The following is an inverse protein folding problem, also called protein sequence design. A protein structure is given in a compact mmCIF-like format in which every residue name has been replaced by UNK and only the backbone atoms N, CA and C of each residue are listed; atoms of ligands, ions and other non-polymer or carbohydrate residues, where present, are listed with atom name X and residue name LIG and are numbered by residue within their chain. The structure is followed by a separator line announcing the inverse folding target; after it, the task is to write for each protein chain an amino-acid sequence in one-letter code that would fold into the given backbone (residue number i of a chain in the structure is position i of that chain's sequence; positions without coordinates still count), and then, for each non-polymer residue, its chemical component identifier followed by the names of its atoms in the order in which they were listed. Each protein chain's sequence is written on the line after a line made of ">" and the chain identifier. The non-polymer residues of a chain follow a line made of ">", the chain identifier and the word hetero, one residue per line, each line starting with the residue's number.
data_IF_136369628377
#
_entry.id   IF_136369628377
#
_cell.length_a   1.000
_cell.length_b   1.000
_cell.length_c   1.000
_cell.angle_alpha   90.00
_cell.angle_beta   90.00
_cell.angle_gamma   90.00
#
_symmetry.space_group_name_H-M   'P 1'
#
loop_
_entity.id
_entity.type
_entity.pdbx_description
1 polymer ?
#
# COMPACT_ATOMS: atom_id res chain seq x y z
N UNK A 1 -16.76 -4.59 -5.84
CA UNK A 1 -15.72 -4.47 -4.78
C UNK A 1 -14.08 -5.39 -4.75
N UNK A 2 -12.72 -5.43 -4.97
CA UNK A 2 -12.50 -6.34 -5.42
C UNK A 2 -11.61 -6.65 -6.17
N UNK A 3 -10.51 -7.25 -6.74
CA UNK A 3 -9.66 -7.66 -7.63
C UNK A 3 -10.19 -8.32 -8.79
N UNK A 4 -11.38 -9.36 -8.78
CA UNK A 4 -11.81 -9.75 -10.06
C UNK A 4 -11.93 -9.11 -11.65
N UNK A 5 -12.07 -7.37 -11.28
CA UNK A 5 -12.30 -7.05 -12.43
C UNK A 5 -11.02 -6.16 -12.78
N UNK A 6 -9.80 -6.82 -12.57
CA UNK A 6 -8.24 -6.10 -12.63
C UNK A 6 -7.73 -7.09 -13.61
N UNK A 7 -6.69 -6.07 -14.20
CA UNK A 7 -5.78 -6.52 -15.36
C UNK A 7 -4.98 -7.59 -15.05
N UNK A 8 -4.82 -8.25 -15.75
CA UNK A 8 -3.70 -9.60 -15.59
C UNK A 8 -2.47 -8.69 -15.15
N UNK A 9 -1.65 -8.89 -14.43
CA UNK A 9 -0.10 -7.92 -14.34
C UNK A 9 1.10 -9.03 -14.66
N UNK A 10 0.88 -10.28 -14.50
CA UNK A 10 1.62 -11.06 -14.82
C UNK A 10 2.70 -11.38 -16.09
N UNK A 11 2.01 -11.17 -16.95
CA UNK A 11 2.27 -10.91 -18.23
C UNK A 11 2.51 -9.19 -18.74
N UNK A 12 3.02 -8.13 -17.64
CA UNK A 12 3.29 -6.94 -18.11
C UNK A 12 4.61 -6.74 -17.57
N UNK A 13 5.69 -6.21 -19.24
CA UNK A 13 7.20 -6.27 -18.83
C UNK A 13 7.50 -4.97 -18.25
N UNK A 14 6.39 -4.21 -17.81
CA UNK A 14 6.61 -2.56 -17.02
C UNK A 14 6.46 -2.65 -15.77
N UNK A 15 5.72 -3.43 -14.84
CA UNK A 15 4.67 -3.86 -13.67
C UNK A 15 6.28 -3.77 -12.30
N UNK A 16 7.41 -4.13 -13.03
CA UNK A 16 8.74 -4.17 -11.95
C UNK A 16 8.81 -2.60 -12.00
N UNK A 17 8.83 -2.05 -12.33
CA UNK A 17 9.15 -0.50 -12.75
C UNK A 17 7.85 0.44 -11.61
N UNK A 18 6.50 0.10 -12.68
CA UNK A 18 5.30 0.86 -11.77
C UNK A 18 5.38 0.73 -10.58
N UNK A 19 5.83 -0.82 -10.04
CA UNK A 19 5.53 -1.33 -8.89
C UNK A 19 6.86 -0.17 -7.94
N UNK A 20 7.87 -0.54 -8.07
CA UNK A 20 8.90 0.16 -7.80
C UNK A 20 8.73 1.93 -7.41
N UNK A 21 7.86 2.28 -8.73
CA UNK A 21 7.74 3.68 -8.29
C UNK A 21 6.56 3.94 -7.47
N UNK A 22 5.72 2.95 -7.17
CA UNK A 22 4.40 3.15 -6.47
C UNK A 22 4.90 2.95 -5.04
N UNK A 23 6.04 2.18 -4.73
CA UNK A 23 6.58 2.13 -3.26
C UNK A 23 7.53 3.22 -3.16
N UNK A 24 8.17 3.72 -3.93
CA UNK A 24 9.07 5.24 -4.01
C UNK A 24 8.27 6.05 -3.74
N UNK A 25 6.69 6.75 -4.25
CA UNK A 25 6.08 7.86 -3.98
C UNK A 25 5.67 7.54 -2.90
N UNK A 26 4.75 5.81 -2.34
CA UNK A 26 4.15 6.07 -1.03
C UNK A 26 5.22 6.56 0.29
N UNK A 27 6.55 5.81 0.30
CA UNK A 27 7.38 6.60 0.93
C UNK A 27 7.75 7.84 1.20
N UNK A 28 8.01 8.72 0.28
CA UNK A 28 7.92 10.34 -0.42
C UNK A 28 6.88 10.77 0.41
N UNK A 29 5.97 10.19 0.57
CA UNK A 29 4.46 11.04 0.66
C UNK A 29 4.75 10.75 2.17
N UNK A 30 4.62 9.99 2.56
CA UNK A 30 5.09 9.24 4.36
C UNK A 30 6.38 10.73 4.79
N UNK A 31 7.64 10.80 4.28
CA UNK A 31 8.68 11.44 4.69
C UNK A 31 7.74 13.13 4.25
N UNK A 32 6.91 13.87 3.70
CA UNK A 32 6.54 14.78 3.71
C UNK A 32 5.20 15.09 4.33
N UNK A 33 4.69 13.98 4.76
CA UNK A 33 3.41 14.08 6.16
C UNK A 33 2.17 14.53 4.88
N UNK A 34 2.18 14.51 4.03
CA UNK A 34 1.06 15.23 2.72
C UNK A 34 -0.32 14.16 3.30
N UNK A 35 -1.20 14.98 4.24
CA UNK A 35 -2.44 14.26 4.31
C UNK A 35 -3.30 14.05 3.18
N UNK A 36 -3.42 14.69 2.37
CA UNK A 36 -3.61 14.78 0.88
C UNK A 36 -3.17 13.74 0.01
N UNK A 37 -2.27 13.79 -0.26
CA UNK A 37 -1.48 12.74 -0.69
C UNK A 37 -1.71 11.33 -0.70
N UNK A 38 -1.69 11.07 0.65
CA UNK A 38 -1.66 10.12 1.65
C UNK A 38 -2.85 9.36 1.38
N UNK A 39 -3.62 10.44 1.34
CA UNK A 39 -5.48 9.71 1.47
C UNK A 39 -5.87 9.14 0.37
N UNK A 40 -5.09 9.86 -0.91
CA UNK A 40 -5.34 9.44 -2.29
C UNK A 40 -4.99 7.93 -2.42
N UNK A 41 -3.73 7.76 -1.95
CA UNK A 41 -2.82 6.62 -2.50
C UNK A 41 -4.23 5.50 -1.28
N UNK A 42 -4.44 5.47 -0.16
CA UNK A 42 -4.81 4.73 0.92
C UNK A 42 -6.50 4.53 0.87
N UNK A 43 -7.29 5.42 -0.55
CA UNK A 43 -8.68 5.46 -0.55
C UNK A 43 -9.35 4.39 -1.02
N UNK A 44 -9.11 3.39 -2.30
CA UNK A 44 -9.66 1.96 -2.02
C UNK A 44 -9.80 1.31 -1.22
N UNK A 45 -8.67 1.09 -0.38
CA UNK A 45 -8.36 0.59 0.49
C UNK A 45 -9.48 0.52 1.81
N UNK A 46 -9.51 1.92 2.18
CA UNK A 46 -10.38 2.46 3.03
C UNK A 46 -12.20 2.14 2.79
N UNK A 47 -12.31 1.83 1.40
CA UNK A 47 -13.66 2.51 0.70
C UNK A 47 -13.81 0.26 0.87
N UNK A 48 -12.84 -0.15 0.59
CA UNK A 48 -13.03 -2.04 0.60
C UNK A 48 -13.17 -2.32 1.98
N UNK A 49 -12.48 -1.68 3.45
CA UNK A 49 -12.43 -1.69 4.70
C UNK A 49 -14.13 -1.46 5.02
N UNK A 50 -14.47 -0.29 4.18
CA UNK A 50 -16.01 0.45 5.33
C UNK A 50 -17.03 -0.81 4.41
N UNK A 51 -17.25 -0.66 3.30
CA UNK A 51 -17.66 -1.76 2.85
C UNK A 51 -17.57 -2.87 3.55
N UNK A 52 -16.99 -3.94 4.04
CA UNK A 52 -16.53 -4.85 4.76
C UNK A 52 -17.44 -4.70 6.36
N UNK A 53 -17.82 -3.37 6.86
CA UNK A 53 -18.58 -3.22 8.13
C UNK A 53 -19.66 -2.65 7.87
N UNK A 54 -21.01 -2.97 7.26
CA UNK A 54 -22.13 -1.96 6.79
C UNK A 54 -23.12 -1.49 7.89
N UNK A 55 -22.38 -2.12 9.07
CA UNK A 55 -23.32 -2.25 10.23
C UNK A 55 -22.90 -0.58 10.62
N UNK A 56 -21.86 -0.17 11.21
CA UNK A 56 -20.98 0.95 11.33
C UNK A 56 -21.04 2.18 10.21
N UNK A 57 -22.40 3.06 10.28
CA UNK A 57 -22.81 3.94 9.73
C UNK A 57 -21.53 5.11 9.92
N UNK A 58 -20.46 4.84 10.86
CA UNK A 58 -19.38 5.96 10.87
C UNK A 58 -18.01 5.49 10.40
N UNK A 59 -18.08 3.96 9.94
CA UNK A 59 -16.78 3.68 9.39
C UNK A 59 -16.01 4.27 9.15
N UNK A 60 -15.85 4.60 7.38
CA UNK A 60 -15.24 5.47 6.85
C UNK A 60 -14.88 6.79 7.08
N UNK A 61 -15.31 7.55 7.88
CA UNK A 61 -15.28 8.43 8.71
C UNK A 61 -13.90 8.60 9.38
N UNK A 62 -14.18 7.23 10.75
CA UNK A 62 -13.25 6.75 11.35
C UNK A 62 -11.91 6.27 10.73
N UNK A 63 -12.26 5.63 9.65
CA UNK A 63 -10.78 5.07 9.03
C UNK A 63 -9.94 6.34 8.45
N UNK A 64 -11.00 6.78 7.52
CA UNK A 64 -10.42 8.55 7.03
C UNK A 64 -9.13 9.06 8.01
N UNK A 65 -9.88 9.76 9.40
CA UNK A 65 -9.34 10.50 10.49
C UNK A 65 -7.92 9.52 10.77
N UNK A 66 -8.11 7.96 10.70
CA UNK A 66 -6.97 7.58 11.42
C UNK A 66 -5.86 7.48 10.54
N UNK A 67 -5.91 7.56 8.71
CA UNK A 67 -5.23 7.35 8.09
C UNK A 67 -4.81 9.12 8.27
N UNK A 68 -5.52 10.30 7.95
CA UNK A 68 -5.07 11.60 7.87
C UNK A 68 -4.20 11.80 9.12
N UNK A 69 -4.28 11.15 10.59
CA UNK A 69 -3.65 11.47 11.35
C UNK A 69 -2.32 10.50 11.14
N UNK A 70 -2.14 9.36 10.76
CA UNK A 70 -0.93 8.28 10.76
C UNK A 70 -0.18 9.36 9.83
N UNK A 71 -0.81 9.56 8.77
CA UNK A 71 0.20 10.77 7.77
C UNK A 71 0.82 11.92 8.35
N UNK A 72 -0.03 12.00 9.07
CA UNK A 72 1.01 13.32 9.83
C UNK A 72 1.53 13.21 10.83
N UNK A 73 1.90 12.33 11.29
CA UNK A 73 2.91 11.91 11.80
C UNK A 73 4.37 11.39 11.34
N UNK A 74 5.43 12.40 12.58
CA UNK A 74 6.86 12.74 11.90
C UNK A 74 7.59 11.12 11.71
N UNK A 75 7.83 10.91 10.50
CA UNK A 75 8.91 9.91 10.56
C UNK A 75 10.10 9.82 11.43
N UNK A 76 10.91 9.36 12.17
CA UNK A 76 11.62 9.04 12.63
C UNK A 76 12.38 7.90 11.92
N UNK A 77 11.67 7.22 11.26
CA UNK A 77 12.72 6.23 10.28
C UNK A 77 12.20 5.43 9.35
N UNK A 78 12.33 5.16 7.94
CA UNK A 78 11.77 4.60 7.10
C UNK A 78 13.27 3.39 6.42
N UNK A 79 13.13 2.28 7.00
CA UNK A 79 13.43 1.18 5.97
C UNK A 79 12.90 0.85 4.79
N UNK A 80 14.00 1.48 3.76
CA UNK A 80 13.38 0.30 2.36
C UNK A 80 14.30 -0.63 2.25
N UNK A 81 13.79 -2.17 1.90
CA UNK A 81 14.90 -3.42 1.32
C UNK A 81 15.07 -2.60 0.27
N UNK A 82 15.85 -3.28 -0.03
CA UNK A 82 16.84 -2.74 -1.49
C UNK A 82 16.54 -4.08 -2.46
N UNK A 83 16.56 -5.27 -1.85
CA UNK A 83 16.57 -6.56 -2.77
C UNK A 83 14.84 -7.02 -2.53
N UNK A 84 13.98 -6.74 -3.15
CA UNK A 84 12.99 -7.52 -3.64
C UNK A 84 12.57 -7.91 -4.59
N UNK A 85 11.40 -8.53 -4.46
CA UNK A 85 10.54 -9.22 -5.57
C UNK A 85 9.37 -9.35 -5.58
N UNK A 86 8.82 -9.65 -6.73
CA UNK A 86 7.28 -9.68 -7.28
C UNK A 86 6.51 -10.92 -6.72
N UNK A 87 5.45 -10.61 -5.73
CA UNK A 87 4.31 -12.07 -5.89
C UNK A 87 3.25 -11.58 -5.63
N UNK A 88 2.77 -12.44 -6.79
CA UNK A 88 1.53 -12.32 -7.61
C UNK A 88 0.26 -13.73 -6.54
N UNK A 89 -0.98 -12.72 -7.15
CA UNK A 89 -1.83 -13.50 -6.07
C UNK A 89 -3.38 -13.30 -7.25
N UNK A 90 -4.39 -14.10 -7.03
CA UNK A 90 -5.69 -13.48 -7.52
C UNK A 90 -5.40 -13.95 -8.99
N UNK A 91 -4.78 -15.04 -9.27
CA UNK A 91 -4.50 -15.31 -10.99
C UNK A 91 -3.76 -14.36 -11.63
N UNK A 92 -2.93 -13.99 -11.16
CA UNK A 92 -1.75 -12.88 -11.60
C UNK A 92 -2.49 -11.53 -11.58
N UNK A 93 -3.47 -11.32 -11.04
CA UNK A 93 -4.05 -9.95 -10.96
C UNK A 93 -3.61 -8.76 -9.56
N UNK A 94 -3.08 -9.43 -8.65
CA UNK A 94 -2.78 -8.88 -7.61
C UNK A 94 -0.98 -8.57 -7.53
N UNK A 95 -0.40 -7.72 -6.98
CA UNK A 95 1.03 -8.12 -6.93
C UNK A 95 1.49 -7.30 -5.45
N UNK A 96 2.14 -7.59 -4.72
CA UNK A 96 2.69 -7.21 -4.07
C UNK A 96 4.72 -7.76 -4.01
N UNK A 97 5.29 -6.28 -3.10
CA UNK A 97 6.79 -6.87 -3.42
C UNK A 97 6.86 -7.58 -2.20
N UNK A 98 8.12 -8.36 -1.86
CA UNK A 98 8.47 -8.61 -0.86
C UNK A 98 10.05 -8.72 -0.55
N UNK A 99 10.91 -8.98 0.46
CA UNK A 99 12.08 -8.66 0.44
C UNK A 99 12.53 -10.20 -0.27
N UNK A 100 13.94 -10.15 -0.77
CA UNK A 100 14.16 -11.30 -1.31
C UNK A 100 15.64 -11.39 -0.52
N UNK A 101 16.54 -10.55 0.51
CA UNK A 101 17.33 -10.70 0.83
C UNK A 101 17.33 -11.94 2.29
N UNK A 102 18.55 -12.24 2.58
CA UNK A 102 18.64 -13.21 3.43
C UNK A 102 18.11 -13.21 4.80
N UNK A 103 17.79 -11.90 5.44
CA UNK A 103 17.60 -10.98 6.82
C UNK A 103 15.95 -10.94 6.66
N UNK A 104 15.91 -10.65 5.51
CA UNK A 104 14.53 -9.97 5.29
C UNK A 104 13.28 -10.90 4.59
N UNK A 105 13.52 -12.01 4.23
CA UNK A 105 13.19 -12.96 3.20
C UNK A 105 11.21 -12.93 3.81
N UNK A 106 10.97 -12.31 2.61
CA UNK A 106 9.40 -12.88 2.70
C UNK A 106 8.36 -11.29 3.99
N UNK A 107 9.16 -10.35 4.16
CA UNK A 107 8.92 -9.55 5.06
C UNK A 107 8.26 -8.02 3.98
N UNK A 108 7.56 -7.53 4.34
CA UNK A 108 7.39 -6.23 3.20
C UNK A 108 8.33 -5.22 3.32
N UNK A 109 8.91 -4.54 2.49
CA UNK A 109 10.15 -4.00 1.95
C UNK A 109 10.06 -2.92 2.50
N UNK A 110 8.99 -1.62 2.90
CA UNK A 110 9.03 -0.74 3.32
C UNK A 110 8.59 -0.78 4.99
N UNK A 111 9.50 -0.31 6.02
CA UNK A 111 9.19 -0.28 7.60
C UNK A 111 8.98 1.26 7.66
N UNK A 112 8.32 1.50 8.64
CA UNK A 112 8.63 3.22 9.29
C UNK A 112 8.21 3.02 10.55
N UNK A 113 8.80 3.91 11.29
CA UNK A 113 8.40 4.02 12.71
C UNK A 113 8.57 5.55 12.98
N UNK A 114 7.21 5.62 13.68
CA UNK A 114 6.54 7.33 13.78
C UNK A 114 7.35 7.81 15.27
N UNK A 115 6.88 9.37 15.65
CA UNK A 115 7.82 9.61 16.76
C UNK A 115 7.00 8.70 17.73
N UNK A 116 5.60 8.66 17.61
CA UNK A 116 4.21 8.30 18.64
C UNK A 116 4.34 7.10 18.58
N UNK A 117 4.79 6.05 18.30
CA UNK A 117 4.90 4.44 18.35
C UNK A 117 6.47 4.12 18.53
N UNK A 118 6.53 3.45 19.48
CA UNK A 118 7.99 2.67 19.32
C UNK A 118 7.98 1.51 18.41
N UNK A 119 6.81 0.95 17.89
CA UNK A 119 6.81 -0.04 17.45
C UNK A 119 6.77 0.21 15.80
N UNK A 120 7.92 0.06 15.36
CA UNK A 120 7.84 -0.52 13.68
C UNK A 120 6.59 -0.84 13.29
N UNK A 121 6.11 0.07 12.29
CA UNK A 121 5.13 -0.34 11.25
C UNK A 121 5.51 -1.31 9.52
N UNK A 122 4.86 -2.26 9.85
CA UNK A 122 5.23 -2.25 8.27
C UNK A 122 3.91 -2.31 7.31
N UNK A 123 4.82 -2.06 6.35
CA UNK A 123 3.49 -1.74 5.14
C UNK A 123 3.75 -2.66 4.06
N UNK A 124 2.97 -3.68 4.11
CA UNK A 124 2.31 -4.40 3.12
C UNK A 124 1.25 -3.60 2.28
N UNK A 125 1.44 -3.96 1.03
CA UNK A 125 0.56 -3.90 0.12
C UNK A 125 0.11 -4.62 -1.10
N UNK A 126 -1.13 -4.55 -1.34
CA UNK A 126 -1.81 -5.41 -2.25
C UNK A 126 -2.03 -5.05 -3.56
N UNK A 127 -1.60 -4.40 -4.89
CA UNK A 127 -1.68 -3.99 -5.65
C UNK A 127 -2.46 -4.47 -6.92
N UNK A 128 -3.35 -3.21 -6.98
CA UNK A 128 -3.96 -3.85 -8.77
C UNK A 128 -4.22 -2.53 -9.63
N UNK A 129 -4.40 -3.01 -10.81
CA UNK A 129 -4.90 -2.43 -12.09
C UNK A 129 -6.38 -2.79 -12.26
N UNK A 130 -7.73 -1.94 -12.05
CA UNK A 130 -8.80 -2.51 -12.23
C UNK A 130 -9.30 -1.92 -13.60
N UNK A 131 -10.09 -2.63 -14.10
CA UNK A 131 -10.61 -2.47 -15.84
C UNK A 131 -10.82 -1.14 -15.73
N UNK A 132 -10.30 -1.19 -17.34
CA UNK A 132 -10.00 0.48 -17.22
C UNK A 132 -9.59 1.71 -17.04
N UNK A 133 -8.11 1.30 -15.88
CA UNK A 133 -7.28 2.20 -15.78
C UNK A 133 -5.88 1.22 -15.74
N UNK A 134 -4.73 2.52 -15.76
CA UNK A 134 -3.53 1.56 -16.45
C UNK A 134 -2.92 2.08 -14.58
N UNK A 135 -3.52 2.60 -13.94
CA UNK A 135 -2.84 2.49 -12.62
C UNK A 135 -2.99 1.94 -11.78
N UNK A 136 -2.01 1.40 -10.79
CA UNK A 136 -1.85 0.55 -9.58
C UNK A 136 -2.61 1.44 -8.44
N UNK A 137 -3.15 0.62 -7.34
CA UNK A 137 -4.06 1.25 -6.45
C UNK A 137 -4.01 0.01 -5.40
N UNK A 138 -4.22 0.90 -4.32
CA UNK A 138 -4.01 -0.59 -2.96
C UNK A 138 -5.53 -0.98 -2.83
N UNK A 139 -5.41 -2.68 -2.90
CA UNK A 139 -6.61 -3.03 -2.85
C UNK A 139 -6.72 -3.77 -1.30
N UNK A 140 -5.49 -3.79 -0.56
CA UNK A 140 -5.74 -3.98 0.70
C UNK A 140 -3.87 -3.49 1.48
#
# INVERSE_FOLDING_TARGET
>A
MGWSKSKKLNNDPNLRKEVDEFYNNYKKVLEEGDRNKFLSLVRTAIDEEAASKPLDKEIENKLTKNMIDYAAEKRNFIYPCTKAELKFFGDGRVVTLVCADTLTFGYAPLISKTAKSMVPKSHTFYLHKPAGTNKLEIIR
#
